data_IF_330455181130
#
_entry.id   IF_330455181130
#
_cell.length_a   1.000
_cell.length_b   1.000
_cell.length_c   1.000
_cell.angle_alpha   90.00
_cell.angle_beta   90.00
_cell.angle_gamma   90.00
#
_symmetry.space_group_name_H-M   'P 1'
#
loop_
_entity.id
_entity.type
_entity.pdbx_description
1 polymer ?
#
# COMPACT_ATOMS: atom_id res chain seq x y z
N UNK A 1 33.99 15.75 24.40
CA UNK A 1 32.66 16.09 24.14
C UNK A 1 31.96 16.28 22.26
N UNK A 2 32.44 15.81 21.04
CA UNK A 2 32.21 15.74 20.24
C UNK A 2 31.47 14.20 20.12
N UNK A 3 32.28 13.68 20.77
CA UNK A 3 32.15 11.92 20.79
C UNK A 3 30.77 11.53 21.57
N UNK A 4 30.67 12.22 22.78
CA UNK A 4 29.49 12.11 23.40
C UNK A 4 28.40 12.99 22.60
N UNK A 5 28.37 13.56 22.18
CA UNK A 5 27.34 14.00 20.94
C UNK A 5 26.76 12.72 20.29
N UNK A 6 27.53 12.53 19.20
CA UNK A 6 27.54 11.37 17.94
C UNK A 6 26.82 10.05 18.85
N UNK A 7 27.28 9.92 20.41
CA UNK A 7 26.33 8.67 21.21
C UNK A 7 24.88 9.02 21.45
N UNK A 8 25.13 10.46 21.53
CA UNK A 8 23.48 10.90 22.16
C UNK A 8 22.49 10.75 20.68
N UNK A 9 23.16 11.31 19.28
CA UNK A 9 22.42 11.62 18.43
C UNK A 9 22.12 10.15 17.78
N UNK A 10 22.96 9.13 18.00
CA UNK A 10 23.13 7.24 17.74
C UNK A 10 21.54 7.03 18.54
N UNK A 11 21.75 6.73 19.68
CA UNK A 11 20.97 6.66 20.57
C UNK A 11 19.36 6.68 20.55
N UNK A 12 19.54 8.41 19.99
CA UNK A 12 17.93 8.68 20.00
C UNK A 12 17.49 8.69 18.26
N UNK A 13 18.60 8.01 17.24
CA UNK A 13 18.19 7.53 16.14
C UNK A 13 17.83 6.19 16.36
N UNK A 14 18.45 5.05 17.26
CA UNK A 14 18.08 3.99 17.86
C UNK A 14 16.82 3.30 18.32
N UNK A 15 16.28 4.90 19.12
CA UNK A 15 14.86 4.78 20.00
C UNK A 15 13.89 5.08 18.72
N UNK A 16 13.75 5.85 17.85
CA UNK A 16 12.89 5.90 16.67
C UNK A 16 12.58 5.03 16.16
N UNK A 17 13.35 3.70 15.91
CA UNK A 17 12.70 2.37 15.15
C UNK A 17 12.49 1.40 16.00
N UNK A 18 11.87 1.70 17.46
CA UNK A 18 10.90 1.07 18.18
C UNK A 18 9.71 1.72 18.53
N UNK A 19 9.05 2.53 17.89
CA UNK A 19 7.94 3.55 17.50
C UNK A 19 6.60 2.37 17.10
N UNK A 20 6.95 1.14 17.03
CA UNK A 20 5.86 0.31 17.39
C UNK A 20 4.51 1.16 18.55
N UNK A 21 3.67 1.68 17.84
CA UNK A 21 2.44 2.21 18.29
C UNK A 21 2.40 2.47 19.76
N UNK A 22 3.25 3.69 20.20
CA UNK A 22 3.17 3.84 21.88
C UNK A 22 1.50 4.49 21.58
N UNK A 23 0.66 3.72 22.13
CA UNK A 23 -0.72 3.73 22.44
C UNK A 23 -0.84 4.88 23.00
N UNK A 24 -1.03 6.41 22.25
CA UNK A 24 -1.50 7.42 22.68
C UNK A 24 -2.76 7.83 23.44
N UNK A 25 -3.53 7.76 24.58
CA UNK A 25 -4.42 7.65 24.95
C UNK A 25 -5.37 8.71 24.46
N UNK A 26 -4.68 9.23 23.92
CA UNK A 26 -5.66 10.75 23.31
C UNK A 26 -6.09 10.05 21.75
N UNK A 27 -5.86 9.32 20.82
CA UNK A 27 -6.03 9.40 19.46
C UNK A 27 -7.61 8.57 19.63
N UNK A 28 -8.61 9.40 18.84
CA UNK A 28 -9.94 9.34 18.28
C UNK A 28 -10.16 7.60 17.91
N UNK A 29 -10.67 6.83 17.74
CA UNK A 29 -11.60 5.74 17.12
C UNK A 29 -11.22 6.06 15.56
N UNK A 30 -12.09 6.24 15.21
CA UNK A 30 -11.78 7.10 13.70
C UNK A 30 -10.23 7.63 13.40
N UNK A 31 -9.50 8.21 13.57
CA UNK A 31 -7.77 8.45 13.61
C UNK A 31 -7.03 6.83 13.57
N UNK A 32 -6.77 6.42 14.45
CA UNK A 32 -6.70 4.73 14.61
C UNK A 32 -7.22 4.26 13.81
N UNK A 33 -8.23 4.04 13.64
CA UNK A 33 -9.46 2.98 11.84
C UNK A 33 -8.25 3.79 10.92
N UNK A 34 -7.83 4.98 10.24
CA UNK A 34 -7.42 5.76 9.47
C UNK A 34 -6.20 5.34 8.75
N UNK A 35 -4.88 5.16 10.39
CA UNK A 35 -3.82 5.26 10.36
C UNK A 35 -3.72 3.33 9.67
N UNK A 36 -4.22 2.86 10.61
CA UNK A 36 -4.31 1.03 9.87
C UNK A 36 -4.63 0.78 8.61
N UNK A 37 -5.40 1.53 7.95
CA UNK A 37 -6.10 1.83 6.66
C UNK A 37 -5.60 2.11 5.42
N UNK A 38 -4.74 3.60 5.96
CA UNK A 38 -3.88 4.41 5.28
C UNK A 38 -2.15 3.57 4.83
N UNK A 39 -1.70 2.94 5.95
CA UNK A 39 -0.70 1.88 5.18
C UNK A 39 -1.32 0.73 4.59
N UNK A 40 -2.21 0.55 4.61
CA UNK A 40 -2.56 -0.49 3.69
C UNK A 40 -3.23 -0.29 1.96
N UNK A 41 -3.78 1.04 2.10
CA UNK A 41 -3.65 1.70 0.94
C UNK A 41 -2.30 1.84 -0.14
N UNK A 42 -1.20 2.76 0.94
CA UNK A 42 0.10 2.85 0.57
C UNK A 42 0.91 1.47 -0.10
N UNK A 43 0.53 0.29 0.48
CA UNK A 43 0.66 -0.60 0.25
C UNK A 43 0.54 -1.23 -1.22
N UNK A 44 -0.51 -1.00 -1.28
CA UNK A 44 -1.29 -1.35 -2.58
C UNK A 44 -0.98 -0.70 -3.58
N UNK A 45 -0.69 1.17 -3.33
CA UNK A 45 -0.15 1.81 -4.54
C UNK A 45 1.21 1.11 -4.82
N UNK A 46 1.92 0.93 -3.69
CA UNK A 46 3.93 0.01 -4.13
C UNK A 46 3.43 -0.88 -5.01
N UNK A 47 2.70 -1.85 -4.48
CA UNK A 47 2.28 -3.03 -5.72
C UNK A 47 2.21 -2.80 -6.99
N UNK A 48 1.15 -1.84 -7.33
CA UNK A 48 1.28 -1.21 -8.62
C UNK A 48 1.95 -1.04 -9.21
N UNK A 49 2.17 0.16 -8.75
CA UNK A 49 3.79 0.79 -9.26
C UNK A 49 4.82 -0.22 -9.78
N UNK A 50 4.97 -0.72 -8.46
CA UNK A 50 5.59 -2.46 -8.98
C UNK A 50 5.50 -3.03 -10.35
N UNK A 51 3.94 -3.43 -10.17
CA UNK A 51 3.73 -4.32 -11.48
C UNK A 51 3.65 -3.49 -12.80
N UNK A 52 3.17 -2.15 -12.69
CA UNK A 52 3.03 -1.57 -14.31
C UNK A 52 5.14 -1.48 -14.52
N UNK A 53 5.78 -1.70 -14.02
CA UNK A 53 7.21 -0.82 -13.47
C UNK A 53 7.99 -2.07 -14.35
N UNK A 54 7.27 -3.68 -13.24
CA UNK A 54 8.21 -4.42 -14.17
C UNK A 54 6.88 -5.23 -15.20
N UNK A 55 5.61 -5.33 -15.98
CA UNK A 55 5.25 -4.96 -16.73
C UNK A 55 5.85 -4.33 -18.20
N UNK A 56 6.21 -2.95 -17.92
CA UNK A 56 7.46 -2.69 -19.21
C UNK A 56 8.53 -3.07 -19.10
N UNK A 57 9.31 -3.57 -18.36
CA UNK A 57 10.11 -4.43 -18.33
C UNK A 57 10.03 -5.49 -19.22
N UNK A 58 9.14 -6.71 -18.51
CA UNK A 58 8.89 -7.84 -19.78
C UNK A 58 8.19 -7.40 -21.35
N UNK A 59 8.19 -6.14 -21.49
CA UNK A 59 7.45 -5.83 -22.87
C UNK A 59 8.98 -5.33 -24.04
N UNK A 60 9.64 -5.51 -23.37
CA UNK A 60 10.56 -4.86 -23.99
C UNK A 60 11.41 -5.92 -24.33
N UNK A 61 12.30 -5.64 -25.90
CA UNK A 61 12.61 -6.46 -26.47
C UNK A 61 14.37 -6.46 -26.88
N UNK A 62 14.79 -7.37 -26.80
CA UNK A 62 16.10 -7.39 -27.00
C UNK A 62 16.79 -7.04 -25.79
N UNK A 63 18.15 -7.67 -25.37
CA UNK A 63 18.75 -8.07 -24.51
C UNK A 63 19.14 -6.73 -23.60
N UNK A 64 19.97 -5.43 -24.58
CA UNK A 64 20.68 -4.41 -24.34
C UNK A 64 19.32 -3.76 -23.98
N UNK A 65 18.06 -3.58 -24.30
CA UNK A 65 16.87 -2.41 -23.57
C UNK A 65 16.81 -3.36 -22.57
N UNK A 66 16.88 -4.32 -22.24
CA UNK A 66 16.06 -4.77 -21.09
C UNK A 66 17.42 -4.70 -19.92
N UNK A 67 18.49 -4.45 -20.41
CA UNK A 67 19.97 -4.53 -19.30
C UNK A 67 19.86 -2.42 -19.24
N UNK A 68 19.65 -1.69 -19.99
CA UNK A 68 19.84 -0.63 -19.59
C UNK A 68 18.41 -0.17 -18.77
N UNK A 69 17.38 -0.71 -19.24
CA UNK A 69 16.09 -0.59 -18.12
C UNK A 69 16.29 -1.17 -16.65
N UNK A 70 16.91 -2.50 -16.77
CA UNK A 70 17.58 -2.96 -15.18
C UNK A 70 18.44 -2.07 -14.50
N UNK A 71 19.09 -1.42 -15.13
CA UNK A 71 20.11 -0.61 -14.86
C UNK A 71 19.43 0.72 -14.01
N UNK A 72 18.26 0.95 -14.84
CA UNK A 72 18.24 2.25 -14.32
C UNK A 72 16.81 2.55 -13.24
N UNK A 73 15.77 0.91 -13.40
CA UNK A 73 14.58 1.09 -12.28
C UNK A 73 14.63 0.05 -12.16
N UNK A 74 15.07 -1.24 -12.29
CA UNK A 74 15.66 -2.51 -11.18
C UNK A 74 16.71 -2.69 -10.83
N UNK A 75 17.63 -2.10 -10.34
CA UNK A 75 18.97 -2.09 -10.13
C UNK A 75 19.37 -3.22 -8.98
N UNK A 76 18.44 -2.66 -7.92
CA UNK A 76 18.41 -3.62 -6.85
C UNK A 76 17.88 -4.80 -6.83
N UNK A 77 17.60 -5.57 -7.66
CA UNK A 77 16.43 -6.69 -7.87
C UNK A 77 17.66 -7.35 -8.73
N UNK A 78 17.64 -9.09 -8.13
CA UNK A 78 18.41 -9.79 -8.74
C UNK A 78 17.18 -10.60 -9.69
N UNK A 79 17.24 -10.56 -11.26
CA UNK A 79 15.69 -11.57 -11.85
C UNK A 79 16.55 -12.34 -12.46
N UNK A 80 16.01 -13.32 -12.53
CA UNK A 80 16.32 -14.93 -12.98
C UNK A 80 15.00 -15.50 -13.61
N UNK A 81 14.62 -15.77 -14.60
CA UNK A 81 13.26 -16.00 -15.74
C UNK A 81 13.66 -17.77 -16.08
N UNK A 82 12.88 -18.41 -15.46
CA UNK A 82 12.95 -19.62 -16.24
C UNK A 82 11.35 -19.90 -16.52
N UNK A 83 11.33 -20.39 -18.01
CA UNK A 83 9.99 -20.26 -18.42
C UNK A 83 9.03 -19.03 -18.01
N UNK A 84 7.68 -19.45 -17.30
CA UNK A 84 6.40 -19.06 -17.35
C UNK A 84 7.25 -18.29 -15.58
N UNK A 85 8.21 -18.68 -15.23
CA UNK A 85 8.32 -18.14 -13.68
C UNK A 85 9.43 -17.22 -13.37
N UNK A 86 9.23 -15.95 -12.71
CA UNK A 86 10.11 -14.87 -12.69
C UNK A 86 10.50 -14.88 -11.39
N UNK A 87 11.67 -14.71 -11.30
CA UNK A 87 12.31 -14.69 -10.03
C UNK A 87 12.96 -13.69 -9.57
N UNK A 88 12.50 -12.55 -8.92
CA UNK A 88 13.53 -11.69 -8.46
C UNK A 88 13.66 -11.46 -6.80
N UNK A 89 14.84 -11.06 -7.08
CA UNK A 89 15.27 -11.34 -5.30
C UNK A 89 16.35 -10.08 -4.85
N UNK A 90 15.95 -8.77 -4.03
CA UNK A 90 17.19 -8.14 -3.55
C UNK A 90 17.33 -8.49 -1.97
N UNK A 91 18.54 -7.94 -1.37
CA UNK A 91 18.53 -7.76 0.32
C UNK A 91 18.31 -6.44 0.87
N UNK A 92 17.27 -6.75 1.76
CA UNK A 92 17.33 -5.36 2.88
C UNK A 92 18.67 -4.84 2.74
N UNK A 93 18.65 -3.27 3.49
CA UNK A 93 19.50 -2.51 4.24
C UNK A 93 20.16 -3.27 5.50
N UNK A 94 18.69 -4.16 6.26
CA UNK A 94 19.08 -4.91 7.37
C UNK A 94 19.52 -6.06 6.86
N UNK A 95 19.76 -6.67 5.68
CA UNK A 95 20.29 -8.35 5.58
C UNK A 95 19.01 -9.32 5.51
N UNK A 96 17.75 -8.74 5.62
CA UNK A 96 16.44 -9.49 5.15
C UNK A 96 16.51 -9.43 3.57
N UNK A 97 16.31 -11.20 2.87
CA UNK A 97 16.02 -11.21 1.66
C UNK A 97 14.62 -11.03 1.00
N UNK A 98 14.11 -10.23 0.24
CA UNK A 98 13.22 -9.78 -0.52
C UNK A 98 13.00 -11.28 -1.20
N UNK A 99 12.05 -11.79 -2.00
CA UNK A 99 11.90 -12.75 -2.94
C UNK A 99 10.42 -12.32 -3.10
N UNK A 100 10.48 -12.17 -4.58
CA UNK A 100 9.20 -12.06 -5.69
C UNK A 100 9.23 -12.99 -6.40
N UNK A 101 8.38 -14.19 -6.55
CA UNK A 101 7.78 -15.12 -7.41
C UNK A 101 6.57 -14.55 -8.16
N UNK A 102 6.98 -14.33 -9.84
CA UNK A 102 6.06 -14.15 -10.55
C UNK A 102 5.55 -15.07 -11.77
N UNK A 103 4.56 -15.87 -11.72
CA UNK A 103 4.04 -16.54 -12.16
C UNK A 103 3.01 -16.40 -13.15
N UNK A 104 4.06 -15.94 -14.73
CA UNK A 104 2.83 -15.72 -15.69
C UNK A 104 2.13 -16.75 -16.48
N UNK A 105 0.79 -16.62 -16.55
CA UNK A 105 -0.57 -17.38 -16.74
C UNK A 105 -0.46 -17.58 -17.98
N UNK A 106 -0.82 -15.98 -18.51
CA UNK A 106 -0.65 -16.03 -20.17
C UNK A 106 -0.22 -14.23 -19.92
N UNK A 107 -0.69 -13.74 -21.24
CA UNK A 107 -0.10 -12.40 -21.70
C UNK A 107 -1.15 -11.15 -20.82
N UNK A 108 -2.34 -11.42 -20.20
CA UNK A 108 -3.17 -10.87 -19.03
C UNK A 108 -3.17 -11.04 -17.89
N UNK A 109 -2.69 -12.42 -17.59
CA UNK A 109 -2.79 -12.95 -15.96
C UNK A 109 -1.71 -13.15 -15.58
N UNK A 110 -1.62 -13.41 -14.48
CA UNK A 110 -0.28 -13.46 -13.25
C UNK A 110 -0.81 -13.59 -11.81
N UNK A 111 0.26 -14.40 -11.18
CA UNK A 111 0.23 -14.94 -10.27
C UNK A 111 1.53 -14.40 -9.11
N UNK A 112 1.68 -13.25 -8.43
CA UNK A 112 2.81 -12.69 -7.72
C UNK A 112 2.17 -13.31 -6.39
N UNK A 113 3.35 -13.68 -5.89
CA UNK A 113 3.86 -13.73 -4.31
C UNK A 113 5.16 -13.40 -4.02
N UNK A 114 5.07 -12.41 -2.79
CA UNK A 114 6.31 -12.06 -2.22
C UNK A 114 7.13 -12.55 -0.45
N UNK A 115 7.54 -12.86 -0.42
CA UNK A 115 8.02 -13.33 1.01
C UNK A 115 9.02 -12.40 1.33
N UNK A 116 9.13 -12.52 3.10
CA UNK A 116 10.56 -11.39 3.50
C UNK A 116 9.80 -9.79 3.83
N UNK A 117 10.03 -9.97 4.37
CA UNK A 117 9.52 -8.11 5.13
C UNK A 117 7.80 -8.13 4.79
N UNK A 118 7.14 -7.36 4.41
CA UNK A 118 5.72 -7.11 3.88
C UNK A 118 5.50 -8.46 2.67
N UNK A 119 4.71 -9.14 3.20
CA UNK A 119 4.77 -10.71 2.13
C UNK A 119 2.95 -10.30 1.58
N UNK A 120 2.58 -10.86 0.22
CA UNK A 120 1.47 -10.58 -0.46
C UNK A 120 1.48 -11.92 -1.34
N UNK A 121 0.34 -12.37 -1.45
CA UNK A 121 -0.11 -13.04 -2.49
C UNK A 121 -1.33 -13.21 -3.53
N UNK A 122 -1.32 -12.25 -4.85
CA UNK A 122 -1.91 -11.91 -5.49
C UNK A 122 -2.31 -12.33 -7.01
N UNK A 123 -3.33 -12.43 -6.99
CA UNK A 123 -3.88 -12.94 -8.69
C UNK A 123 -4.35 -11.59 -9.18
N UNK A 124 -3.75 -11.44 -10.36
CA UNK A 124 -3.91 -10.14 -11.12
C UNK A 124 -4.04 -10.45 -12.71
N UNK A 125 -5.10 -9.28 -13.27
CA UNK A 125 -5.80 -9.56 -14.72
C UNK A 125 -5.47 -8.25 -14.71
N UNK A 126 -5.08 -7.89 -16.24
CA UNK A 126 -4.82 -6.54 -17.37
C UNK A 126 -5.92 -7.42 -18.50
N UNK A 127 -7.14 -6.04 -18.47
CA UNK A 127 -7.84 -6.20 -19.66
C UNK A 127 -7.06 -4.90 -20.67
N UNK A 128 -7.63 -5.28 -21.79
CA UNK A 128 -7.28 -4.87 -23.16
C UNK A 128 -7.27 -2.57 -22.86
N UNK A 129 -7.75 -2.40 -21.84
CA UNK A 129 -7.96 -1.13 -21.50
C UNK A 129 -7.14 -0.29 -20.60
N UNK A 130 -6.20 -1.64 -20.32
CA UNK A 130 -5.02 -0.66 -19.10
C UNK A 130 -6.25 -1.25 -18.03
N UNK A 131 -6.63 -1.49 -17.38
CA UNK A 131 -7.54 -1.62 -16.07
C UNK A 131 -6.77 -3.05 -16.16
N UNK A 132 -6.21 -3.01 -14.27
CA UNK A 132 -5.86 -3.99 -13.34
C UNK A 132 -7.07 -4.54 -12.53
N UNK A 133 -7.13 -5.65 -12.71
CA UNK A 133 -8.24 -6.26 -11.76
C UNK A 133 -7.22 -7.05 -10.41
N UNK A 134 -7.00 -6.67 -9.17
CA UNK A 134 -6.03 -7.08 -8.61
C UNK A 134 -6.73 -7.65 -6.94
N UNK A 135 -6.51 -9.26 -7.08
CA UNK A 135 -6.97 -9.92 -6.13
C UNK A 135 -5.59 -10.23 -4.93
N UNK A 136 -6.36 -9.92 -3.70
CA UNK A 136 -5.43 -10.24 -2.77
C UNK A 136 -5.61 -11.32 -2.01
N UNK A 137 -5.23 -12.63 -1.97
CA UNK A 137 -5.11 -13.70 -1.24
C UNK A 137 -4.63 -13.52 -0.13
N UNK A 138 -3.57 -12.63 -0.13
CA UNK A 138 -3.02 -12.18 1.42
C UNK A 138 -2.21 -11.08 1.15
N UNK A 139 -2.12 -10.12 1.78
CA UNK A 139 -1.15 -9.20 2.19
C UNK A 139 -1.57 -9.06 3.59
N UNK A 140 0.46 -8.07 4.00
CA UNK A 140 0.41 -8.16 5.64
C UNK A 140 1.94 -8.15 5.86
N UNK A 141 2.25 -7.40 7.11
CA UNK A 141 3.59 -7.40 7.60
C UNK A 141 3.56 -8.21 8.42
N UNK A 142 4.36 -9.38 8.61
CA UNK A 142 4.90 -10.08 9.94
C UNK A 142 3.76 -11.03 9.67
N UNK A 143 2.46 -11.38 11.14
CA UNK A 143 1.62 -12.23 11.34
C UNK A 143 0.02 -11.54 10.90
N UNK A 144 -0.12 -10.24 10.67
CA UNK A 144 -1.08 -9.78 9.67
C UNK A 144 -1.81 -10.08 8.49
N UNK A 145 -3.01 -10.30 8.15
CA UNK A 145 -3.48 -10.69 7.08
C UNK A 145 -4.56 -10.01 6.43
N UNK A 146 -4.41 -9.52 5.12
CA UNK A 146 -5.42 -8.72 4.41
C UNK A 146 -6.02 -9.67 2.71
N UNK A 147 -7.05 -9.25 2.67
CA UNK A 147 -7.72 -9.78 1.70
C UNK A 147 -8.51 -9.15 1.03
N UNK A 148 -8.52 -9.08 -0.20
CA UNK A 148 -9.53 -8.12 -1.21
C UNK A 148 -9.30 -8.04 -2.32
N UNK A 149 -10.26 -7.33 -3.47
CA UNK A 149 -9.62 -7.24 -4.49
C UNK A 149 -10.57 -5.43 -4.46
N UNK A 150 -9.57 -5.19 -5.27
CA UNK A 150 -9.54 -3.77 -6.53
C UNK A 150 -9.56 -3.66 -7.60
N UNK A 151 -9.93 -2.36 -8.28
CA UNK A 151 -9.37 -2.25 -9.37
C UNK A 151 -9.08 -0.90 -9.76
N UNK A 152 -7.27 -1.09 -10.15
CA UNK A 152 -6.85 -0.01 -10.28
C UNK A 152 -6.38 0.10 -11.77
N UNK A 153 -6.38 2.02 -12.15
CA UNK A 153 -6.20 2.06 -13.45
C UNK A 153 -5.47 3.62 -13.32
N UNK A 154 -4.63 4.25 -14.53
CA UNK A 154 -4.46 5.27 -14.38
C UNK A 154 -5.14 6.33 -15.19
N UNK A 155 -5.50 7.52 -14.20
CA UNK A 155 -6.81 8.63 -15.11
C UNK A 155 -5.55 9.59 -16.26
N UNK A 156 -6.34 10.52 -16.49
CA UNK A 156 -5.66 11.35 -17.57
C UNK A 156 -4.46 11.89 -17.16
N UNK A 157 -4.23 12.46 -15.48
CA UNK A 157 -3.37 12.80 -15.40
C UNK A 157 -2.60 12.12 -14.82
N UNK A 158 -2.08 11.10 -15.40
CA UNK A 158 -0.99 9.76 -14.58
C UNK A 158 -1.58 9.61 -13.22
N UNK A 159 -2.57 9.59 -12.62
CA UNK A 159 -3.00 9.18 -10.53
C UNK A 159 -3.33 8.24 -11.52
N UNK A 160 -3.15 7.25 -9.77
CA UNK A 160 -3.87 5.97 -9.64
C UNK A 160 -4.78 6.46 -8.90
N UNK A 161 -5.87 5.51 -9.71
CA UNK A 161 -7.25 5.41 -9.56
C UNK A 161 -7.32 4.30 -8.96
N UNK A 162 -8.15 3.95 -7.42
CA UNK A 162 -8.39 2.85 -6.88
C UNK A 162 -9.82 2.38 -6.16
N UNK A 163 -10.38 1.89 -6.90
CA UNK A 163 -11.89 0.75 -5.96
C UNK A 163 -11.85 -0.41 -6.12
N UNK A 164 -12.43 -0.57 -4.61
CA UNK A 164 -12.45 -2.22 -3.98
C UNK A 164 -12.60 -2.17 -2.59
N UNK A 165 -12.38 -2.74 -1.70
CA UNK A 165 -12.42 -3.23 -0.69
C UNK A 165 -10.90 -4.27 -0.28
N UNK A 166 -11.27 -3.99 0.98
CA UNK A 166 -10.06 -5.44 1.88
C UNK A 166 -10.48 -5.44 3.27
N UNK A 167 -10.26 -6.56 3.73
CA UNK A 167 -10.48 -7.22 4.98
C UNK A 167 -8.80 -7.40 6.10
N UNK A 168 -8.55 -6.39 7.11
CA UNK A 168 -7.45 -6.62 7.43
C UNK A 168 -7.48 -7.17 8.67
N UNK A 169 -7.17 -8.64 8.93
CA UNK A 169 -6.86 -9.40 10.42
C UNK A 169 -5.77 -9.56 11.11
N UNK A 170 -5.79 -9.02 12.16
CA UNK A 170 -4.31 -9.53 12.72
C UNK A 170 -4.99 -11.04 13.80
N UNK A 171 -3.55 -11.68 13.40
CA UNK A 171 -3.95 -13.11 14.50
C UNK A 171 -3.86 -13.40 15.70
N UNK A 172 -2.64 -12.34 15.67
CA UNK A 172 -1.96 -12.67 17.18
C UNK A 172 -3.19 -11.83 18.05
N UNK A 173 -3.68 -11.18 18.10
CA UNK A 173 -4.65 -10.82 19.06
C UNK A 173 -6.23 -11.77 19.10
N UNK A 174 -6.78 -12.81 20.02
CA UNK A 174 -7.35 -13.35 20.24
C UNK A 174 -9.20 -12.28 20.10
N UNK A 175 -8.49 -11.11 20.11
CA UNK A 175 -9.52 -9.75 20.49
C UNK A 175 -9.53 -8.66 19.44
N UNK A 176 -8.32 -10.04 18.38
CA UNK A 176 -8.33 -8.67 16.80
C UNK A 176 -9.76 -8.43 16.21
N UNK A 177 -9.94 -7.10 16.19
CA UNK A 177 -10.80 -6.51 15.46
C UNK A 177 -10.27 -6.11 13.85
N UNK A 178 -11.15 -7.30 13.30
CA UNK A 178 -11.05 -6.86 11.64
C UNK A 178 -11.40 -5.37 11.63
N UNK A 179 -10.49 -4.67 10.26
CA UNK A 179 -10.93 -3.62 9.42
C UNK A 179 -11.16 -4.20 8.19
N UNK A 180 -11.97 -3.58 7.79
CA UNK A 180 -12.74 -3.53 6.50
C UNK A 180 -12.77 -2.27 6.09
N UNK A 181 -12.10 -1.65 5.13
CA UNK A 181 -12.20 -0.76 4.18
C UNK A 181 -12.91 -0.88 3.02
N UNK A 182 -13.72 0.01 2.26
CA UNK A 182 -14.46 -0.04 1.25
C UNK A 182 -13.82 1.39 0.52
N UNK A 183 -13.69 1.62 -0.96
CA UNK A 183 -13.68 2.61 -1.57
C UNK A 183 -15.59 2.78 -2.11
N UNK A 184 -15.74 3.87 -2.64
CA UNK A 184 -16.93 4.52 -2.73
C UNK A 184 -16.96 4.48 -4.71
N UNK A 185 -18.00 3.46 -5.16
CA UNK A 185 -17.56 3.36 -6.71
C UNK A 185 -18.16 4.78 -7.20
N UNK A 186 -18.63 5.51 -6.77
CA UNK A 186 -18.91 7.27 -7.17
C UNK A 186 -17.65 8.36 -7.35
N UNK A 187 -17.20 7.43 -5.92
CA UNK A 187 -15.99 8.51 -5.63
C UNK A 187 -14.72 7.55 -5.25
N UNK A 188 -14.69 7.01 -6.22
CA UNK A 188 -13.05 6.06 -6.38
C UNK A 188 -11.88 6.99 -5.37
N UNK A 189 -10.79 6.17 -5.07
CA UNK A 189 -9.56 7.11 -4.67
C UNK A 189 -8.67 7.33 -5.54
N UNK A 190 -8.41 8.97 -5.32
CA UNK A 190 -7.18 9.28 -6.44
C UNK A 190 -6.47 9.33 -5.66
N UNK A 191 -5.16 8.90 -6.63
CA UNK A 191 -3.25 8.87 -5.82
C UNK A 191 -2.41 9.31 -6.81
N UNK A 192 -1.75 10.43 -6.04
CA UNK A 192 -1.23 10.89 -6.67
C UNK A 192 0.47 9.80 -6.33
N UNK A 193 0.95 8.65 -7.15
CA UNK A 193 1.78 8.05 -6.82
C UNK A 193 3.06 8.41 -6.66
N UNK A 194 3.47 9.65 -7.09
CA UNK A 194 5.01 10.32 -7.27
C UNK A 194 5.13 10.96 -6.16
N UNK A 195 3.96 11.47 -5.54
CA UNK A 195 4.03 12.38 -4.23
C UNK A 195 3.75 11.67 -3.03
N UNK A 196 3.31 10.52 -3.18
CA UNK A 196 2.87 9.77 -2.49
C UNK A 196 1.03 10.51 -1.12
N UNK A 197 0.97 10.81 -1.94
CA UNK A 197 -0.64 11.74 -1.78
C UNK A 197 -1.94 11.31 -2.37
N UNK A 198 -3.05 11.01 -1.44
CA UNK A 198 -4.45 11.56 -1.57
C UNK A 198 -4.56 12.47 -2.21
N UNK A 199 -5.64 12.70 -3.59
CA UNK A 199 -5.72 14.37 -4.41
C UNK A 199 -7.58 14.33 -4.06
N UNK A 200 -8.47 12.57 -4.28
CA UNK A 200 -9.92 13.05 -4.09
C UNK A 200 -10.40 11.74 -3.93
N UNK A 201 -11.41 11.47 -2.99
CA UNK A 201 -12.08 10.45 -3.19
C UNK A 201 -12.99 10.01 -1.87
N UNK A 202 -13.35 8.68 -1.53
CA UNK A 202 -14.50 8.84 -0.52
C UNK A 202 -14.24 6.86 0.35
N UNK A 203 -13.97 6.60 1.25
CA UNK A 203 -14.25 5.50 1.63
C UNK A 203 -14.64 5.44 3.12
N UNK A 204 -15.40 4.02 3.06
CA UNK A 204 -15.71 3.61 4.72
C UNK A 204 -14.79 2.75 5.24
N UNK A 205 -14.49 2.73 6.57
CA UNK A 205 -14.15 1.69 7.21
C UNK A 205 -14.56 1.51 8.47
N UNK A 206 -14.89 0.33 8.48
CA UNK A 206 -15.69 -0.61 9.98
C UNK A 206 -14.75 -1.59 10.27
N UNK A 207 -14.89 -1.66 11.82
CA UNK A 207 -14.07 -2.28 12.47
C UNK A 207 -15.06 -3.21 13.30
N UNK A 208 -15.38 -4.51 13.37
CA UNK A 208 -16.28 -5.56 13.78
C UNK A 208 -15.55 -5.48 15.51
N UNK A 209 -16.40 -5.10 16.37
CA UNK A 209 -15.58 -5.49 17.95
C UNK A 209 -16.66 -7.34 18.35
N UNK A 210 -16.03 -8.42 17.95
CA UNK A 210 -16.05 -9.51 18.71
C UNK A 210 -16.95 -10.01 20.36
N UNK A 211 -16.05 -8.66 21.25
CA UNK A 211 -16.42 -8.91 22.25
C UNK A 211 -18.29 -8.41 22.95
N UNK A 212 -18.17 -7.18 21.68
CA UNK A 212 -19.71 -6.35 22.24
C UNK A 212 -20.35 -7.02 21.18
N UNK A 213 -20.14 -7.11 20.20
CA UNK A 213 -20.79 -7.39 18.75
C UNK A 213 -21.36 -6.52 18.00
N UNK A 214 -20.51 -5.27 18.16
CA UNK A 214 -20.96 -4.11 17.28
C UNK A 214 -19.58 -4.10 16.38
N UNK A 215 -20.05 -2.86 15.48
CA UNK A 215 -19.31 -2.33 14.67
C UNK A 215 -19.40 -0.76 14.47
N UNK A 216 -18.18 -0.25 14.69
CA UNK A 216 -17.78 0.46 14.74
C UNK A 216 -17.28 1.14 13.15
N UNK A 217 -17.93 2.65 12.56
CA UNK A 217 -17.94 2.80 11.63
C UNK A 217 -17.07 3.98 11.64
N UNK A 218 -15.96 4.28 10.38
CA UNK A 218 -15.70 6.01 10.17
C UNK A 218 -16.22 6.05 8.59
N UNK A 219 -16.17 7.00 8.33
CA UNK A 219 -16.23 8.10 6.71
C UNK A 219 -15.24 8.26 6.35
N UNK A 220 -14.31 8.43 5.33
CA UNK A 220 -13.98 8.97 4.97
C UNK A 220 -13.47 9.36 3.91
N UNK A 221 -13.76 11.14 4.43
CA UNK A 221 -13.86 12.41 2.78
C UNK A 221 -12.27 12.79 2.37
N UNK A 222 -11.97 12.71 1.10
CA UNK A 222 -10.84 13.55 1.02
C UNK A 222 -11.20 14.33 -0.04
N UNK A 223 -10.72 15.48 0.18
CA UNK A 223 -11.55 16.76 -0.41
C UNK A 223 -9.76 17.39 -0.91
N UNK A 224 -10.25 17.93 -2.15
CA UNK A 224 -9.08 18.82 -2.75
C UNK A 224 -9.04 20.38 -2.54
N UNK A 225 -7.80 20.87 -1.78
CA UNK A 225 -7.99 22.14 -1.98
C UNK A 225 -8.00 22.78 -2.92
N UNK A 226 -8.77 23.82 -3.14
CA UNK A 226 -8.81 25.04 -4.51
C UNK A 226 -8.01 25.73 -4.58
N UNK A 227 -6.53 25.40 -3.83
CA UNK A 227 -5.62 26.79 -3.84
C UNK A 227 -4.88 26.43 -5.13
N UNK A 228 -4.52 27.00 -6.12
CA UNK A 228 -4.14 27.45 -7.49
C UNK A 228 -2.56 26.91 -6.97
N UNK A 229 -2.22 26.87 -6.10
CA UNK A 229 -0.40 27.17 -5.75
C UNK A 229 -0.23 25.77 -5.30
N UNK A 230 -1.30 25.05 -4.95
CA UNK A 230 -0.75 23.81 -4.77
C UNK A 230 -1.39 22.45 -5.26
N UNK A 231 -1.21 22.62 -6.49
CA UNK A 231 -2.54 21.62 -7.07
C UNK A 231 -2.56 19.52 -6.19
N UNK A 232 -1.80 19.44 -5.35
CA UNK A 232 -1.75 17.97 -5.00
C UNK A 232 -2.01 18.02 -3.64
N UNK A 233 -2.20 19.77 -3.01
CA UNK A 233 -2.96 19.41 -1.53
C UNK A 233 -4.55 19.03 -1.82
N UNK A 234 -5.02 17.92 -0.76
CA UNK A 234 -5.72 18.02 -0.16
C UNK A 234 -6.14 17.80 0.97
N UNK A 235 -7.15 17.56 2.05
CA UNK A 235 -7.65 17.37 3.43
C UNK A 235 -8.21 16.39 3.57
N UNK A 236 -7.42 15.54 4.45
CA UNK A 236 -8.22 13.83 4.61
C UNK A 236 -9.66 14.19 5.69
N UNK A 237 -10.45 14.08 5.86
CA UNK A 237 -11.59 14.50 6.91
C UNK A 237 -12.42 13.16 7.02
N UNK A 238 -12.07 12.95 8.52
CA UNK A 238 -12.69 11.26 9.31
C UNK A 238 -13.64 11.75 10.28
N UNK A 239 -15.26 10.92 9.59
CA UNK A 239 -16.23 11.30 10.24
C UNK A 239 -16.21 10.00 11.45
N UNK A 240 -15.88 9.75 12.12
CA UNK A 240 -16.11 8.74 13.08
C UNK A 240 -17.59 9.19 14.44
N UNK A 241 -18.59 8.84 14.22
CA UNK A 241 -19.83 8.93 15.77
C UNK A 241 -19.57 10.81 15.08
N UNK A 242 -20.21 11.74 15.91
CA UNK A 242 -20.23 12.98 16.20
C UNK A 242 -19.03 13.80 15.96
N UNK A 243 -18.06 13.13 15.78
CA UNK A 243 -16.37 14.07 15.50
C UNK A 243 -16.28 14.06 14.25
N UNK A 244 -15.70 14.93 14.10
CA UNK A 244 -14.74 15.21 12.65
C UNK A 244 -13.22 15.52 12.84
N UNK A 245 -12.05 14.77 12.45
CA UNK A 245 -10.86 15.11 12.41
C UNK A 245 -10.42 15.58 10.68
N UNK A 246 -9.60 16.20 11.18
CA UNK A 246 -8.66 16.70 9.79
C UNK A 246 -7.22 15.94 9.67
N UNK A 247 -6.47 15.73 8.74
CA UNK A 247 -5.46 14.96 8.20
C UNK A 247 -4.91 15.67 6.88
N UNK A 248 -3.28 15.74 6.85
CA UNK A 248 -2.86 15.48 6.06
C UNK A 248 -3.25 14.29 4.71
N UNK A 249 -2.87 14.72 3.60
CA UNK A 249 -3.38 14.07 2.32
C UNK A 249 -1.75 12.70 1.84
N UNK A 250 -1.16 13.00 2.99
CA UNK A 250 0.63 12.00 2.87
C UNK A 250 -0.38 10.25 2.90
N UNK A 251 0.31 9.36 1.96
CA UNK A 251 -0.13 7.94 2.33
C UNK A 251 1.27 7.47 3.03
#
# INVERSE_FOLDING_TARGET
>A
MKRLIYIIVALLTLTSCEWGEAYTPNRSLGSWMWQGVREDIARVVEIMEFLELYGEYTLLEGDELKADFKEKHLSRYDIKVEGNLHTLTYNTAYGTTITTLITVKDSNNWHISRTGGNHYDIDLELNESGIFKVKFNSMGHDESTGEGEFIAYRNVDNNIVLEGDMVMVDPEESTAKPLTFTTDIKQPLVINSSLNRLLDGNLTIECYDKLYKTTDKATIDIVKNRDDYEPYDATVYIHCYNEIETYDNIL
#
